data_IF_900045536224
#
_entry.id   IF_900045536224
#
_cell.length_a   1.000
_cell.length_b   1.000
_cell.length_c   1.000
_cell.angle_alpha   90.00
_cell.angle_beta   90.00
_cell.angle_gamma   90.00
#
_symmetry.space_group_name_H-M   'P 1'
#
loop_
_entity.id
_entity.type
_entity.pdbx_description
1 polymer ?
#
# COMPACT_ATOMS: atom_id res chain seq x y z
N UNK A 1 -8.22 12.88 -10.79
CA UNK A 1 -7.89 11.71 -11.49
C UNK A 1 -8.58 10.47 -11.49
N UNK A 2 -8.88 10.02 -12.76
CA UNK A 2 -9.90 8.81 -12.49
C UNK A 2 -9.14 7.21 -12.59
N UNK A 3 -9.40 6.27 -11.81
CA UNK A 3 -9.47 4.71 -12.52
C UNK A 3 -9.20 4.75 -13.96
N UNK A 4 -8.12 3.91 -14.28
CA UNK A 4 -7.74 3.92 -15.35
C UNK A 4 -8.46 2.65 -15.81
N UNK A 5 -8.99 2.57 -17.51
CA UNK A 5 -9.42 1.66 -18.33
C UNK A 5 -9.45 0.16 -18.04
N UNK A 6 -7.91 -0.20 -18.17
CA UNK A 6 -7.31 -1.12 -17.52
C UNK A 6 -8.22 -2.03 -16.29
N UNK A 7 -8.18 -1.06 -15.03
CA UNK A 7 -8.07 -1.79 -13.60
C UNK A 7 -9.79 -1.58 -14.17
N UNK A 8 -10.91 -0.44 -14.70
CA UNK A 8 -12.50 -0.77 -14.56
C UNK A 8 -12.57 -2.38 -15.45
N UNK A 9 -12.55 -2.11 -16.60
CA UNK A 9 -12.34 -3.63 -17.02
C UNK A 9 -11.69 -4.75 -16.38
N UNK A 10 -10.76 -5.10 -15.62
CA UNK A 10 -10.28 -6.22 -15.03
C UNK A 10 -11.29 -6.27 -13.71
N UNK A 11 -11.12 -5.40 -13.25
CA UNK A 11 -11.89 -5.66 -11.48
C UNK A 11 -13.47 -5.62 -12.39
N UNK A 12 -14.10 -5.29 -13.40
CA UNK A 12 -15.48 -5.24 -13.35
C UNK A 12 -15.58 -6.66 -14.27
N UNK A 13 -14.73 -7.31 -14.58
CA UNK A 13 -14.70 -8.30 -15.29
C UNK A 13 -14.73 -9.77 -13.90
N UNK A 14 -14.01 -9.55 -13.33
CA UNK A 14 -13.56 -10.39 -11.55
C UNK A 14 -15.04 -10.26 -11.04
N UNK A 15 -15.63 -8.89 -10.57
CA UNK A 15 -17.26 -8.59 -10.04
C UNK A 15 -17.74 -9.83 -11.11
N UNK A 16 -18.41 -9.53 -12.17
CA UNK A 16 -19.26 -10.13 -12.83
C UNK A 16 -18.60 -11.35 -12.97
N UNK A 17 -17.85 -11.83 -13.08
CA UNK A 17 -17.32 -13.63 -12.82
C UNK A 17 -17.85 -14.36 -11.50
N UNK A 18 -17.66 -13.28 -10.72
CA UNK A 18 -18.30 -13.81 -9.30
C UNK A 18 -19.34 -13.76 -8.84
N UNK A 19 -20.31 -12.65 -9.21
CA UNK A 19 -21.97 -12.66 -9.68
C UNK A 19 -22.31 -13.70 -10.58
N UNK A 20 -21.87 -14.14 -11.55
CA UNK A 20 -22.59 -15.46 -12.63
C UNK A 20 -22.34 -16.68 -11.85
N UNK A 21 -21.23 -16.76 -11.05
CA UNK A 21 -20.80 -18.20 -10.02
C UNK A 21 -21.77 -18.34 -8.96
N UNK A 22 -23.26 -16.88 -8.97
CA UNK A 22 -23.31 -16.85 -7.47
C UNK A 22 -23.04 -16.89 -6.25
N UNK A 23 -21.27 -15.89 -6.29
CA UNK A 23 -20.83 -15.79 -5.16
C UNK A 23 -21.49 -14.91 -4.09
N UNK A 24 -21.96 -15.26 -3.19
CA UNK A 24 -22.49 -13.49 -2.49
C UNK A 24 -21.29 -12.94 -2.05
N UNK A 25 -20.31 -13.44 -1.43
CA UNK A 25 -19.22 -12.54 -0.89
C UNK A 25 -17.96 -12.64 -1.40
N UNK A 26 -17.14 -11.60 -1.95
CA UNK A 26 -15.70 -12.17 -2.75
C UNK A 26 -14.74 -10.91 -2.27
N UNK A 27 -13.67 -11.17 -2.04
CA UNK A 27 -12.87 -9.99 -1.75
C UNK A 27 -12.41 -9.04 -2.78
N UNK A 28 -12.06 -7.57 -2.83
CA UNK A 28 -12.35 -6.83 -3.73
C UNK A 28 -10.89 -5.70 -3.61
N UNK A 29 -10.46 -5.71 -2.36
CA UNK A 29 -9.17 -5.08 -2.02
C UNK A 29 -8.93 -6.11 -0.89
N UNK A 30 -7.22 -6.43 -0.77
CA UNK A 30 -6.31 -6.56 0.27
C UNK A 30 -5.90 -5.48 0.81
N UNK A 31 -6.20 -5.33 2.16
CA UNK A 31 -5.37 -4.50 3.01
C UNK A 31 -4.47 -4.88 3.54
N UNK A 32 -2.95 -5.30 2.74
CA UNK A 32 -1.87 -5.35 3.09
C UNK A 32 -0.96 -4.62 3.92
N UNK A 33 -0.81 -5.06 5.32
CA UNK A 33 0.25 -4.48 6.51
C UNK A 33 1.45 -5.29 6.36
N UNK A 34 2.28 -4.89 5.59
CA UNK A 34 3.70 -5.98 5.73
C UNK A 34 4.57 -5.13 7.03
N UNK A 35 4.27 -4.41 7.58
CA UNK A 35 4.80 -3.58 9.02
C UNK A 35 4.57 -2.37 9.72
N UNK A 36 4.35 -2.88 10.90
CA UNK A 36 4.45 -1.13 11.73
C UNK A 36 5.20 -0.04 11.77
N UNK A 37 6.58 -0.41 11.64
CA UNK A 37 7.43 0.64 11.96
C UNK A 37 7.04 1.78 10.76
N UNK A 38 7.10 2.86 11.12
CA UNK A 38 6.87 4.29 10.75
C UNK A 38 8.56 5.19 10.63
N UNK A 39 8.91 6.57 9.97
CA UNK A 39 9.82 7.61 10.20
C UNK A 39 9.03 8.57 10.74
N UNK A 40 7.85 8.87 10.67
CA UNK A 40 6.58 9.77 11.31
C UNK A 40 5.86 9.69 12.69
N UNK A 41 5.63 9.87 12.94
CA UNK A 41 4.63 10.09 14.16
C UNK A 41 3.45 10.49 14.72
N UNK A 42 2.67 10.82 13.74
CA UNK A 42 1.27 11.35 13.07
C UNK A 42 0.43 11.18 14.43
N UNK A 43 -0.08 11.89 14.65
CA UNK A 43 -1.41 12.15 16.22
C UNK A 43 -2.30 11.08 16.01
N UNK A 44 -3.19 10.79 14.74
CA UNK A 44 -4.09 10.31 14.53
C UNK A 44 -3.67 8.40 13.77
N UNK A 45 -2.84 8.40 14.12
CA UNK A 45 -1.96 6.93 13.51
C UNK A 45 -2.32 6.09 14.68
N UNK A 46 -2.23 5.75 15.75
CA UNK A 46 -2.46 5.06 16.85
C UNK A 46 -0.92 3.63 16.65
N UNK A 47 -0.85 3.52 15.34
CA UNK A 47 0.45 2.37 15.52
C UNK A 47 1.30 2.72 16.30
N UNK A 48 2.41 3.90 16.17
CA UNK A 48 3.82 3.82 16.44
C UNK A 48 3.40 3.48 18.18
N UNK A 49 2.40 3.40 18.60
CA UNK A 49 1.83 3.72 20.26
C UNK A 49 1.91 1.80 20.71
N UNK A 50 2.43 0.88 19.65
CA UNK A 50 3.12 -0.48 20.14
C UNK A 50 3.63 -0.06 20.83
N UNK A 51 4.01 -1.48 21.56
CA UNK A 51 5.43 -1.97 22.00
C UNK A 51 6.41 -2.43 21.11
N UNK A 52 7.57 -1.85 20.99
CA UNK A 52 8.91 -2.09 20.46
C UNK A 52 8.99 -4.04 19.59
N UNK A 53 8.97 -5.13 20.13
CA UNK A 53 8.44 -6.33 19.40
C UNK A 53 7.09 -6.15 18.55
N UNK A 54 6.24 -5.27 18.78
CA UNK A 54 5.19 -5.65 17.68
C UNK A 54 5.71 -4.64 16.18
N UNK A 55 6.45 -3.46 16.80
CA UNK A 55 6.64 -2.42 15.61
C UNK A 55 7.60 -3.46 14.96
N UNK A 56 8.23 -4.10 15.84
CA UNK A 56 9.61 -5.08 14.90
C UNK A 56 9.20 -6.08 14.13
N UNK A 57 8.06 -6.40 14.42
CA UNK A 57 7.23 -7.58 12.97
C UNK A 57 7.31 -7.37 11.37
N UNK A 58 7.83 -7.65 11.02
CA UNK A 58 7.95 -7.41 9.15
C UNK A 58 7.20 -9.06 9.20
N UNK A 59 6.59 -8.84 7.87
CA UNK A 59 6.41 -10.05 7.00
C UNK A 59 7.15 -10.50 5.80
N UNK A 60 7.71 -11.74 5.69
CA UNK A 60 8.75 -12.07 4.91
C UNK A 60 8.08 -11.11 3.57
N UNK A 61 8.59 -11.34 2.01
CA UNK A 61 8.51 -10.84 0.69
C UNK A 61 7.35 -12.67 0.89
N UNK A 62 7.71 -13.47 1.03
CA UNK A 62 7.09 -14.99 0.88
C UNK A 62 5.64 -15.31 1.25
N UNK A 63 4.98 -14.53 2.90
CA UNK A 63 4.00 -14.40 3.53
C UNK A 63 2.84 -13.66 3.06
N UNK A 64 4.04 -12.07 1.84
CA UNK A 64 3.17 -11.29 1.19
C UNK A 64 2.49 -11.96 0.41
N UNK A 65 3.17 -12.73 -0.55
CA UNK A 65 3.37 -13.05 -1.43
C UNK A 65 2.08 -14.36 -1.67
N UNK A 66 2.59 -15.69 -0.75
CA UNK A 66 1.05 -16.27 -0.01
C UNK A 66 0.12 -15.59 0.09
N UNK A 67 0.07 -14.72 1.12
CA UNK A 67 -1.25 -14.03 1.32
C UNK A 67 -2.43 -13.10 0.41
N UNK A 68 -1.34 -12.80 -0.76
CA UNK A 68 -2.04 -12.28 -2.18
C UNK A 68 -3.10 -13.23 -2.76
N UNK A 69 -1.98 -14.48 -2.70
CA UNK A 69 -2.69 -15.73 -3.40
C UNK A 69 -3.75 -16.48 -2.95
N UNK A 70 -3.36 -16.29 -1.63
CA UNK A 70 -5.11 -16.84 -0.58
C UNK A 70 -6.01 -15.80 -0.75
N UNK A 71 -5.65 -14.35 -0.55
CA UNK A 71 -6.92 -13.65 -1.06
C UNK A 71 -7.53 -13.69 -2.00
N UNK A 72 -6.81 -13.57 -3.67
CA UNK A 72 -7.43 -13.82 -4.58
C UNK A 72 -7.81 -12.45 -4.94
N UNK A 73 -8.33 -11.46 -4.27
CA UNK A 73 -8.51 -10.20 -4.39
C UNK A 73 -7.97 -9.38 -5.81
N UNK A 74 -8.37 -8.67 -6.65
CA UNK A 74 -7.85 -8.20 -7.75
C UNK A 74 -6.93 -7.01 -7.44
N UNK A 75 -7.34 -6.17 -6.63
CA UNK A 75 -6.17 -4.85 -6.29
C UNK A 75 -5.97 -5.23 -4.70
N UNK A 76 -4.56 -4.55 -4.03
CA UNK A 76 -4.40 -4.32 -3.01
C UNK A 76 -4.01 -2.99 -2.87
N UNK A 77 -3.76 -2.76 -1.65
CA UNK A 77 -3.17 -2.02 -0.72
C UNK A 77 -2.63 -2.02 0.09
N UNK A 78 -1.16 -1.62 -0.30
CA UNK A 78 -0.43 -1.68 0.96
C UNK A 78 0.11 -0.34 1.87
N UNK A 79 -0.69 -0.69 2.77
CA UNK A 79 -1.19 0.02 3.66
C UNK A 79 0.27 -0.22 5.30
N UNK A 80 0.19 0.46 6.05
CA UNK A 80 1.42 -0.02 6.98
C UNK A 80 1.60 1.22 8.20
N UNK A 81 3.04 1.66 8.70
CA UNK A 81 3.81 2.09 8.78
C UNK A 81 4.22 2.93 7.48
N UNK A 82 5.37 2.85 7.17
CA UNK A 82 5.91 3.41 6.20
C UNK A 82 6.52 2.37 5.25
N UNK A 83 5.32 1.88 4.11
CA UNK A 83 6.33 0.65 3.58
C UNK A 83 7.45 0.67 2.77
N UNK A 84 7.96 2.04 2.47
CA UNK A 84 9.17 2.11 1.70
C UNK A 84 10.75 1.93 2.66
N UNK A 85 10.33 1.72 4.19
CA UNK A 85 11.30 0.98 5.07
C UNK A 85 11.32 -0.48 4.67
N UNK A 86 10.53 -0.87 4.25
CA UNK A 86 10.45 -2.76 4.14
C UNK A 86 11.35 -2.75 3.21
N UNK A 87 12.77 -3.60 3.19
CA UNK A 87 13.74 -4.27 2.21
C UNK A 87 13.10 -5.26 1.28
N UNK A 88 12.54 -5.53 1.10
CA UNK A 88 11.58 -6.60 0.17
C UNK A 88 10.60 -5.81 -0.20
N UNK A 89 9.99 -4.67 0.05
CA UNK A 89 9.25 -3.91 -0.63
C UNK A 89 9.04 -4.00 -2.41
N UNK A 90 9.99 -3.50 -3.01
CA UNK A 90 10.20 -4.12 -4.26
C UNK A 90 10.20 -5.26 -4.93
N UNK A 91 10.81 -6.35 -4.05
CA UNK A 91 10.68 -7.59 -4.97
C UNK A 91 8.65 -7.79 -4.51
N UNK A 92 8.05 -7.79 -3.51
CA UNK A 92 6.77 -7.47 -3.10
C UNK A 92 5.88 -7.06 -4.12
N UNK A 93 6.11 -5.85 -4.71
CA UNK A 93 5.54 -4.92 -5.45
C UNK A 93 5.48 -5.51 -6.93
N UNK A 94 6.51 -6.35 -7.56
CA UNK A 94 7.10 -6.83 -8.76
C UNK A 94 6.28 -8.43 -8.59
N UNK A 95 6.48 -9.36 -8.00
CA UNK A 95 5.41 -10.39 -7.06
C UNK A 95 3.85 -10.08 -7.59
N UNK A 96 4.02 -9.18 -6.94
CA UNK A 96 2.23 -8.33 -7.04
C UNK A 96 1.56 -8.35 -8.71
N UNK A 97 2.22 -7.40 -9.12
CA UNK A 97 2.49 -6.76 -10.65
C UNK A 97 2.31 -8.36 -11.56
N UNK A 98 3.59 -9.08 -11.58
CA UNK A 98 3.68 -10.26 -12.10
C UNK A 98 2.36 -11.60 -12.22
N UNK A 99 1.75 -10.82 -10.91
CA UNK A 99 0.02 -11.48 -10.34
C UNK A 99 -1.22 -10.56 -11.27
N UNK A 100 -0.67 -9.41 -11.90
CA UNK A 100 -1.30 -9.05 -12.51
C UNK A 100 -2.31 -8.50 -11.29
N UNK A 101 -2.08 -7.90 -10.37
CA UNK A 101 -2.67 -7.11 -8.92
C UNK A 101 -2.72 -5.74 -9.25
N UNK A 102 -3.90 -4.76 -9.07
CA UNK A 102 -3.57 -3.25 -8.95
C UNK A 102 -3.04 -3.45 -7.60
N UNK A 103 -1.53 -2.66 -7.31
CA UNK A 103 -0.88 -2.54 -5.88
C UNK A 103 -1.41 -0.97 -5.99
N UNK A 104 -1.51 -0.34 -5.05
CA UNK A 104 -1.99 0.85 -4.11
C UNK A 104 -1.09 0.99 -2.62
N UNK A 105 0.55 1.51 -3.51
CA UNK A 105 1.71 1.66 -2.53
C UNK A 105 1.59 2.93 -1.75
N UNK A 106 0.97 2.80 -0.47
CA UNK A 106 0.87 3.99 0.20
C UNK A 106 1.71 4.56 1.02
N UNK A 107 2.09 5.81 0.99
CA UNK A 107 3.64 6.26 1.35
C UNK A 107 3.38 7.76 1.82
N UNK A 108 4.04 8.17 2.71
CA UNK A 108 4.56 9.48 3.00
C UNK A 108 5.57 10.14 2.52
N UNK A 109 5.65 9.81 1.54
CA UNK A 109 6.73 10.02 0.26
C UNK A 109 7.75 10.90 0.82
N UNK A 110 8.33 10.79 1.93
CA UNK A 110 9.73 11.25 2.84
C UNK A 110 10.87 10.09 2.44
N UNK A 111 10.66 8.84 2.20
CA UNK A 111 11.90 8.04 1.24
C UNK A 111 11.77 7.78 -0.43
N UNK A 112 10.54 8.80 -0.75
CA UNK A 112 10.13 8.28 -2.69
C UNK A 112 11.30 8.75 -3.03
N UNK A 113 11.66 9.61 -3.08
CA UNK A 113 13.36 10.30 -3.92
C UNK A 113 14.28 9.26 -3.90
N UNK A 114 14.73 8.72 -2.51
CA UNK A 114 15.52 7.66 -2.48
C UNK A 114 15.39 6.14 -3.23
N UNK A 115 13.83 5.46 -3.24
CA UNK A 115 13.21 4.81 -3.57
C UNK A 115 12.95 4.52 -4.99
N UNK A 116 12.30 5.56 -5.61
CA UNK A 116 11.61 5.22 -6.40
C UNK A 116 12.61 4.30 -7.56
N UNK A 117 13.78 4.75 -7.82
CA UNK A 117 13.94 3.98 -8.28
C UNK A 117 14.06 2.51 -8.25
N UNK A 118 14.15 1.68 -7.14
CA UNK A 118 13.95 0.47 -7.14
C UNK A 118 12.86 -0.20 -7.55
N UNK A 119 11.76 1.12 -8.31
CA UNK A 119 10.74 0.51 -8.65
C UNK A 119 10.39 0.46 -10.10
N UNK A 120 10.09 -0.17 -11.18
CA UNK A 120 9.97 -0.19 -12.37
C UNK A 120 8.16 0.21 -12.82
N UNK A 121 7.90 1.83 -13.86
CA UNK A 121 6.70 1.79 -14.05
C UNK A 121 6.02 0.75 -14.80
N UNK A 122 4.94 0.68 -14.32
CA UNK A 122 3.81 -0.23 -14.49
C UNK A 122 2.10 -0.12 -14.31
N UNK A 123 1.15 -0.13 -15.46
CA UNK A 123 -0.29 0.16 -15.39
C UNK A 123 -0.65 -0.63 -13.97
N UNK A 124 0.26 -1.31 -13.15
CA UNK A 124 -0.76 -1.92 -11.90
C UNK A 124 -0.20 -1.57 -10.88
N UNK A 125 0.61 -0.52 -10.94
CA UNK A 125 1.41 0.60 -9.54
C UNK A 125 0.58 1.50 -9.82
N UNK A 126 0.40 2.05 -8.19
CA UNK A 126 0.11 2.95 -8.04
C UNK A 126 0.76 3.66 -6.54
N UNK A 127 1.16 5.24 -6.43
CA UNK A 127 1.85 5.51 -5.48
C UNK A 127 0.43 6.42 -4.80
N UNK A 128 0.34 6.01 -3.61
CA UNK A 128 -0.67 6.89 -2.96
C UNK A 128 0.12 8.23 -1.80
N UNK A 129 0.37 9.14 -2.33
CA UNK A 129 0.83 9.87 -1.15
C UNK A 129 0.27 10.31 -0.51
N UNK A 130 0.47 9.95 0.95
CA UNK A 130 -0.50 10.98 2.13
C UNK A 130 -0.28 12.52 2.32
N UNK A 131 -1.05 13.39 2.05
CA UNK A 131 -0.88 14.71 2.07
C UNK A 131 -2.49 15.07 3.07
N UNK A 132 -2.11 15.51 3.84
CA UNK A 132 -3.10 15.84 5.31
C UNK A 132 -3.34 17.11 5.54
N UNK A 133 -3.49 18.03 4.13
CA UNK A 133 -3.94 19.54 3.82
C UNK A 133 -3.00 20.52 3.52
N UNK A 134 -2.76 21.54 3.73
CA UNK A 134 -1.64 22.57 3.54
C UNK A 134 -0.65 22.25 4.31
N UNK A 135 0.22 23.01 4.19
CA UNK A 135 1.44 23.10 5.21
C UNK A 135 1.48 23.35 6.47
N UNK A 136 0.78 23.84 7.13
CA UNK A 136 0.59 24.44 8.60
C UNK A 136 0.14 23.36 9.18
N UNK A 137 -1.51 22.54 8.46
CA UNK A 137 -1.99 21.57 8.57
C UNK A 137 -1.30 19.93 8.56
N UNK A 138 -1.04 19.92 7.19
CA UNK A 138 -0.02 18.91 7.24
C UNK A 138 1.27 18.13 8.47
N UNK A 139 1.86 19.26 8.52
CA UNK A 139 3.12 19.43 9.66
C UNK A 139 2.72 19.36 10.83
N UNK A 140 1.60 20.09 11.35
CA UNK A 140 0.74 19.68 12.65
C UNK A 140 0.11 17.85 12.49
N UNK A 141 -0.56 17.74 11.38
CA UNK A 141 -0.89 16.14 11.59
C UNK A 141 0.13 15.27 11.82
N UNK A 142 1.23 15.24 11.35
CA UNK A 142 2.63 14.66 10.63
C UNK A 142 3.13 14.46 12.21
N UNK A 143 2.89 16.03 13.11
CA UNK A 143 3.83 16.09 14.11
C UNK A 143 5.45 16.60 14.37
N UNK A 144 5.89 16.67 12.94
CA UNK A 144 6.75 17.69 12.09
C UNK A 144 6.57 18.41 11.56
N UNK A 145 7.68 19.56 11.62
CA UNK A 145 7.68 20.85 10.89
C UNK A 145 8.21 20.40 9.52
N UNK A 146 8.29 21.04 8.52
CA UNK A 146 8.67 20.98 6.94
C UNK A 146 8.88 19.36 6.62
N UNK A 147 7.72 18.95 6.66
CA UNK A 147 7.37 17.68 5.99
C UNK A 147 7.12 18.17 4.65
N UNK A 148 5.70 18.54 5.00
CA UNK A 148 5.10 19.23 3.17
C UNK A 148 6.01 20.14 2.23
N UNK A 149 6.95 20.24 2.48
CA UNK A 149 8.11 20.63 1.71
C UNK A 149 9.38 19.96 1.03
N UNK A 150 9.01 18.76 1.63
CA UNK A 150 9.99 17.39 1.16
C UNK A 150 9.32 17.09 -0.04
#
# INVERSE_FOLDING_TARGET
MGVPLIQQYRVGRYILNKKFRGIKRYPLVLMLEPLFRCNLACAGCGKIDYPEEILDKRLSKEDCLAAIDECGAPVVSIAGGEPLIHKEMPEIVRGYIERKKFVYLCTNALLLDRKMGDYSPSPYLTFSIHLDGNQDRHDSSVCRDGVYEK
#
